data_IF_623327631889
#
_entry.id   IF_623327631889
#
_cell.length_a   1.000
_cell.length_b   1.000
_cell.length_c   1.000
_cell.angle_alpha   90.00
_cell.angle_beta   90.00
_cell.angle_gamma   90.00
#
_symmetry.space_group_name_H-M   'P 1'
#
loop_
_entity.id
_entity.type
_entity.pdbx_description
1 polymer ?
#
# COMPACT_ATOMS: atom_id res chain seq x y z
N UNK A 1 -0.82 -10.45 -22.02
CA UNK A 1 -1.38 -9.49 -20.53
C UNK A 1 -0.70 -10.04 -19.06
N UNK A 2 0.14 -9.44 -18.68
CA UNK A 2 0.62 -9.49 -17.48
C UNK A 2 -0.60 -10.07 -15.81
N UNK A 3 -0.35 -10.32 -15.23
CA UNK A 3 -1.52 -10.49 -13.93
C UNK A 3 -0.34 -9.10 -13.04
N UNK A 4 -1.37 -8.52 -12.15
CA UNK A 4 -0.59 -7.82 -11.15
C UNK A 4 -2.18 -7.02 -10.43
N UNK A 5 -0.96 -7.55 -8.89
CA UNK A 5 -1.68 -7.55 -7.70
C UNK A 5 -0.98 -6.42 -6.79
N UNK A 6 -1.31 -5.39 -6.58
CA UNK A 6 -0.75 -4.25 -5.65
C UNK A 6 -1.21 -4.24 -4.22
N UNK A 7 -0.39 -4.08 -3.40
CA UNK A 7 -0.35 -3.99 -1.94
C UNK A 7 -1.19 -2.42 -1.39
N UNK A 8 -1.02 -1.21 -2.01
CA UNK A 8 -1.25 -0.27 -1.62
C UNK A 8 -1.52 1.05 -2.87
N UNK A 9 -2.33 1.96 -2.67
CA UNK A 9 -2.35 2.58 -3.46
C UNK A 9 -3.33 3.68 -2.65
N UNK A 10 -3.48 5.34 -3.08
CA UNK A 10 -4.31 6.31 -2.35
C UNK A 10 -5.50 6.61 -3.14
N UNK A 11 -6.18 5.91 -3.65
CA UNK A 11 -6.73 6.36 -4.77
C UNK A 11 -8.37 6.42 -4.54
N UNK A 12 -8.24 5.97 -3.32
CA UNK A 12 -9.84 6.50 -2.97
C UNK A 12 -9.43 7.60 -2.28
N UNK A 13 -8.65 8.42 -1.44
CA UNK A 13 -8.42 9.68 -1.16
C UNK A 13 -8.70 10.38 -1.80
N UNK A 14 -7.83 10.20 -3.08
CA UNK A 14 -7.51 11.32 -3.94
C UNK A 14 -9.12 11.39 -4.71
N UNK A 15 -9.71 10.89 -4.97
CA UNK A 15 -10.82 10.76 -5.31
C UNK A 15 -12.13 11.25 -4.24
N UNK A 16 -11.82 11.01 -3.48
CA UNK A 16 -12.50 11.77 -2.31
C UNK A 16 -12.25 13.41 -2.17
N UNK A 17 -10.98 13.74 -2.10
CA UNK A 17 -10.29 14.88 -1.84
C UNK A 17 -10.78 15.87 -3.32
N UNK A 18 -11.14 15.64 -3.94
CA UNK A 18 -10.87 16.19 -5.70
C UNK A 18 -12.04 17.21 -5.40
N UNK A 19 -11.70 18.33 -5.78
CA UNK A 19 -12.05 19.79 -5.79
C UNK A 19 -12.51 20.40 -4.24
N UNK A 20 -12.02 19.42 -2.92
CA UNK A 20 -11.73 20.44 -1.79
C UNK A 20 -10.33 21.22 -1.95
N UNK A 21 -10.29 22.49 -1.63
CA UNK A 21 -8.60 22.51 -1.09
C UNK A 21 -8.29 22.26 -0.47
N UNK A 22 -7.13 21.59 -0.54
CA UNK A 22 -5.97 21.05 0.10
C UNK A 22 -5.47 21.47 0.72
N UNK A 23 -5.46 21.45 2.22
CA UNK A 23 -3.98 22.03 2.87
C UNK A 23 -2.82 21.42 2.97
N UNK A 24 -2.82 20.24 1.86
CA UNK A 24 -1.68 19.47 2.29
C UNK A 24 -0.13 20.13 2.08
N UNK A 25 0.59 20.58 3.33
CA UNK A 25 2.00 21.44 2.62
C UNK A 25 2.55 20.31 1.82
N UNK A 26 2.56 20.53 0.79
CA UNK A 26 3.04 19.53 -0.61
C UNK A 26 4.51 20.01 -1.06
N UNK A 27 5.05 20.74 -0.17
CA UNK A 27 6.41 21.24 -0.21
C UNK A 27 6.71 21.69 -1.57
N UNK A 28 8.26 22.36 -1.99
CA UNK A 28 8.06 22.94 -3.20
C UNK A 28 7.58 22.99 -4.59
N UNK A 29 6.00 22.25 -4.34
CA UNK A 29 5.98 22.05 -5.56
C UNK A 29 4.28 21.80 -5.35
N UNK A 30 3.82 22.78 -4.70
CA UNK A 30 2.52 22.80 -4.05
C UNK A 30 1.85 22.67 -5.81
N UNK A 31 1.88 23.67 -6.64
CA UNK A 31 0.99 23.69 -8.19
C UNK A 31 0.95 22.42 -8.35
N UNK A 32 1.74 21.88 -9.04
CA UNK A 32 1.58 20.22 -9.60
C UNK A 32 0.97 19.21 -8.84
N UNK A 33 1.10 19.21 -7.52
CA UNK A 33 0.02 18.75 -6.52
C UNK A 33 -1.33 19.12 -6.87
N UNK A 34 -1.34 20.56 -6.05
CA UNK A 34 -3.23 21.02 -6.77
C UNK A 34 -3.64 20.32 -8.22
N UNK A 35 -2.71 20.92 -9.07
CA UNK A 35 -3.26 20.06 -10.56
C UNK A 35 -3.20 18.42 -10.20
N UNK A 36 -2.22 17.79 -9.88
CA UNK A 36 -2.75 16.51 -9.44
C UNK A 36 -3.68 15.92 -9.17
N UNK A 37 -4.31 16.55 -7.84
CA UNK A 37 -5.33 15.91 -7.00
C UNK A 37 -6.89 16.60 -7.97
N UNK A 38 -6.65 17.65 -8.63
CA UNK A 38 -7.75 18.24 -9.18
C UNK A 38 -8.33 17.50 -10.72
N UNK A 39 -7.32 16.63 -10.84
CA UNK A 39 -7.67 15.29 -11.63
C UNK A 39 -8.38 14.14 -11.60
N UNK A 40 -7.96 13.93 -10.70
CA UNK A 40 -9.22 12.17 -10.15
C UNK A 40 -10.08 12.37 -9.66
N UNK A 41 -11.09 12.19 -11.00
CA UNK A 41 -12.78 12.27 -10.69
C UNK A 41 -12.91 11.20 -10.01
N UNK A 42 -12.96 9.76 -10.40
CA UNK A 42 -13.76 8.35 -9.89
C UNK A 42 -12.65 7.35 -10.46
N UNK A 43 -12.58 6.30 -9.84
CA UNK A 43 -12.38 5.00 -10.21
C UNK A 43 -12.02 4.52 -11.65
N UNK A 44 -13.25 4.74 -12.49
CA UNK A 44 -13.46 3.82 -13.62
C UNK A 44 -12.40 4.82 -15.00
N UNK A 45 -12.22 6.11 -14.73
CA UNK A 45 -11.56 6.65 -15.77
C UNK A 45 -11.27 8.00 -14.67
N UNK A 46 -9.66 8.28 -14.77
CA UNK A 46 -9.23 9.70 -14.35
C UNK A 46 -7.87 9.93 -14.72
N UNK A 47 -7.08 10.72 -14.63
CA UNK A 47 -5.84 10.85 -15.08
C UNK A 47 -5.11 10.88 -13.71
N UNK A 48 -5.40 10.18 -12.70
CA UNK A 48 -4.33 9.74 -11.71
C UNK A 48 -3.61 8.79 -12.08
N UNK A 49 -2.45 7.99 -11.11
CA UNK A 49 -1.98 7.19 -11.19
C UNK A 49 -2.17 5.60 -11.71
N UNK A 50 -3.96 5.62 -11.18
CA UNK A 50 -4.96 4.23 -11.65
C UNK A 50 -6.09 4.91 -11.77
N UNK A 51 -6.67 3.76 -13.09
CA UNK A 51 -8.10 3.49 -13.04
C UNK A 51 -8.30 2.22 -13.68
N UNK A 52 -9.58 2.11 -14.06
CA UNK A 52 -10.33 0.50 -14.26
C UNK A 52 -10.39 0.48 -15.79
N UNK A 53 -9.91 1.86 -16.84
CA UNK A 53 -10.11 1.64 -17.60
C UNK A 53 -8.21 1.05 -18.50
N UNK A 54 -7.92 2.05 -17.76
CA UNK A 54 -6.00 1.64 -18.21
C UNK A 54 -5.54 0.55 -17.07
N UNK A 55 -5.89 -0.16 -15.98
CA UNK A 55 -6.05 -1.40 -15.61
C UNK A 55 -6.25 -2.22 -16.78
N UNK A 56 -7.89 -2.48 -17.02
CA UNK A 56 -8.37 -3.25 -17.67
C UNK A 56 -7.42 -3.96 -19.28
N UNK A 57 -6.90 -2.81 -19.91
CA UNK A 57 -6.20 -2.55 -21.00
C UNK A 57 -4.71 -3.57 -21.30
N UNK A 58 -4.27 -2.94 -20.27
CA UNK A 58 -2.85 -4.14 -19.51
C UNK A 58 -2.67 -4.95 -18.77
N UNK A 59 -3.55 -5.36 -18.13
CA UNK A 59 -3.94 -6.64 -17.09
C UNK A 59 -4.41 -7.44 -17.81
N UNK A 60 -3.74 -9.09 -17.32
CA UNK A 60 -5.21 -10.12 -18.00
C UNK A 60 -5.77 -10.48 -16.36
N UNK A 61 -4.92 -10.25 -15.16
CA UNK A 61 -5.46 -10.13 -14.22
C UNK A 61 -5.27 -9.17 -13.39
N UNK A 62 -6.57 -8.46 -12.57
CA UNK A 62 -6.15 -7.30 -11.75
C UNK A 62 -6.38 -7.38 -10.42
N UNK A 63 -5.43 -7.02 -9.26
CA UNK A 63 -6.19 -6.87 -8.26
C UNK A 63 -5.50 -5.93 -7.11
N UNK A 64 -6.14 -4.65 -6.30
CA UNK A 64 -6.01 -3.35 -6.10
C UNK A 64 -6.00 -3.84 -4.03
N UNK A 65 -5.74 -3.12 -3.52
CA UNK A 65 -5.59 -3.01 -1.61
C UNK A 65 -5.40 -1.10 -2.21
N UNK A 66 -7.07 -0.74 -1.87
CA UNK A 66 -7.15 0.62 -1.61
C UNK A 66 -6.94 1.24 -0.28
N UNK A 67 -5.78 1.86 0.09
CA UNK A 67 -5.74 2.62 1.55
C UNK A 67 -6.92 3.54 1.56
N UNK A 68 -7.69 3.79 2.74
CA UNK A 68 -8.18 4.63 3.54
C UNK A 68 -7.36 5.33 4.09
N UNK A 69 -6.65 6.59 3.41
CA UNK A 69 -6.01 7.81 4.31
C UNK A 69 -6.23 8.56 4.43
N UNK A 70 -5.97 9.66 5.49
CA UNK A 70 -6.12 11.16 5.60
C UNK A 70 -4.79 11.63 6.46
N UNK A 71 -4.35 12.58 6.46
CA UNK A 71 -3.47 13.06 7.27
C UNK A 71 -4.09 13.70 8.66
N UNK A 72 -3.58 13.30 9.54
CA UNK A 72 -4.08 13.83 10.99
C UNK A 72 -4.21 15.17 11.48
N UNK A 73 -2.75 15.46 10.64
CA UNK A 73 -2.65 17.14 10.96
C UNK A 73 -3.87 18.11 10.71
N UNK A 74 -4.50 17.78 8.99
CA UNK A 74 -5.70 18.69 8.60
C UNK A 74 -6.95 18.47 9.66
N UNK A 75 -7.42 17.57 10.58
CA UNK A 75 -8.05 17.79 11.80
C UNK A 75 -9.43 18.09 10.80
N UNK A 76 -10.22 16.93 10.15
CA UNK A 76 -10.91 16.94 9.53
C UNK A 76 -12.11 17.18 10.75
N UNK A 77 -13.33 17.72 10.47
CA UNK A 77 -14.55 18.99 11.17
C UNK A 77 -15.08 17.72 11.50
N UNK A 78 -15.27 16.50 11.08
CA UNK A 78 -15.71 15.09 11.61
C UNK A 78 -15.31 14.12 12.37
N UNK A 79 -14.02 15.06 12.41
CA UNK A 79 -13.03 14.00 13.34
C UNK A 79 -12.34 12.88 12.67
N UNK A 80 -11.38 12.20 13.05
CA UNK A 80 -10.85 11.29 12.46
C UNK A 80 -11.46 9.72 11.83
N UNK A 81 -12.57 9.79 12.41
CA UNK A 81 -13.33 8.34 12.59
C UNK A 81 -14.30 8.75 11.66
N UNK A 82 -15.16 9.85 11.70
CA UNK A 82 -15.47 10.51 10.46
C UNK A 82 -15.43 10.84 9.43
N UNK A 83 -13.84 10.76 9.52
CA UNK A 83 -13.20 11.28 7.78
C UNK A 83 -12.80 9.43 8.06
N UNK A 84 -12.46 8.50 8.54
CA UNK A 84 -12.31 7.04 7.83
C UNK A 84 -13.65 6.53 7.27
N UNK A 85 -15.07 6.60 8.28
CA UNK A 85 -16.23 6.64 7.54
C UNK A 85 -16.50 7.33 6.17
N UNK A 86 -16.20 8.32 5.87
CA UNK A 86 -16.48 9.11 4.78
C UNK A 86 -15.56 8.37 3.86
N UNK A 87 -14.07 7.87 3.39
CA UNK A 87 -13.49 7.56 2.91
C UNK A 87 -13.86 6.07 2.50
N UNK A 88 -14.77 5.44 3.65
CA UNK A 88 -15.35 4.00 3.32
C UNK A 88 -16.35 4.32 2.47
N UNK A 89 -17.02 5.08 2.64
CA UNK A 89 -18.50 5.27 1.96
C UNK A 89 -18.26 5.63 0.58
N UNK A 90 -16.89 6.79 0.23
CA UNK A 90 -16.10 6.99 -1.21
C UNK A 90 -16.12 5.16 -2.17
N UNK A 91 -15.35 5.00 -0.74
CA UNK A 91 -15.00 3.41 -1.83
C UNK A 91 -15.91 2.55 -2.07
N UNK A 92 -17.00 2.35 -1.09
CA UNK A 92 -18.12 2.00 -1.92
C UNK A 92 -18.85 2.24 -3.08
N UNK A 93 -18.86 3.90 -2.80
CA UNK A 93 -19.79 4.28 -4.36
C UNK A 93 -19.08 3.92 -4.94
N UNK A 94 -17.75 4.22 -5.26
CA UNK A 94 -16.56 3.85 -6.52
C UNK A 94 -16.83 2.18 -6.59
N UNK A 95 -16.77 1.47 -5.97
CA UNK A 95 -17.12 0.23 -6.50
C UNK A 95 -17.92 -0.20 -7.09
N UNK A 96 -19.66 -0.05 -6.42
CA UNK A 96 -20.77 -0.21 -6.88
C UNK A 96 -21.13 0.82 -8.24
N UNK A 97 -20.54 2.31 -8.40
CA UNK A 97 -20.71 2.65 -9.60
C UNK A 97 -20.33 2.07 -11.25
N UNK A 98 -18.56 1.23 -10.84
CA UNK A 98 -18.30 0.34 -11.93
C UNK A 98 -18.26 -0.69 -11.22
N UNK A 99 -19.48 -1.56 -10.92
CA UNK A 99 -19.58 -3.17 -10.77
C UNK A 99 -19.74 -3.86 -12.20
N UNK A 100 -19.53 -3.32 -13.09
CA UNK A 100 -19.32 -4.06 -13.99
C UNK A 100 -17.67 -4.28 -14.37
N UNK A 101 -16.95 -3.71 -13.43
CA UNK A 101 -15.53 -3.87 -13.47
C UNK A 101 -15.09 -4.57 -12.83
N UNK A 102 -15.04 -4.02 -11.78
CA UNK A 102 -14.49 -4.13 -10.09
C UNK A 102 -15.45 -5.01 -9.79
N UNK A 103 -15.13 -5.88 -8.50
CA UNK A 103 -15.41 -6.83 -7.41
C UNK A 103 -14.75 -6.24 -6.01
N UNK A 104 -15.70 -6.17 -4.87
CA UNK A 104 -15.00 -5.99 -3.72
C UNK A 104 -15.02 -6.90 -3.00
N UNK A 105 -13.33 -7.58 -2.60
CA UNK A 105 -12.98 -8.69 -1.79
C UNK A 105 -12.63 -9.03 -0.79
N UNK A 106 -12.83 -9.97 -0.02
CA UNK A 106 -12.31 -10.21 1.04
C UNK A 106 -11.72 -10.85 1.91
N UNK A 107 -11.89 -12.20 0.60
CA UNK A 107 -10.99 -13.56 0.58
C UNK A 107 -9.75 -14.16 -1.02
N UNK A 108 -9.28 -15.06 -0.70
CA UNK A 108 -8.46 -15.12 -1.85
C UNK A 108 -9.63 -15.86 -2.99
N UNK A 109 -10.78 -16.67 -2.29
CA UNK A 109 -12.00 -17.40 -3.51
C UNK A 109 -12.28 -15.94 -4.42
N UNK A 110 -12.82 -14.82 -3.14
CA UNK A 110 -13.83 -14.09 -4.01
C UNK A 110 -12.40 -13.06 -5.01
N UNK A 111 -11.29 -13.15 -4.54
CA UNK A 111 -10.42 -12.00 -6.06
C UNK A 111 -10.06 -12.92 -6.78
N UNK A 112 -10.39 -14.73 -6.78
CA UNK A 112 -10.05 -15.59 -7.94
C UNK A 112 -11.46 -15.73 -8.76
N UNK A 113 -12.66 -15.63 -7.95
CA UNK A 113 -14.49 -15.07 -8.67
C UNK A 113 -13.65 -13.92 -9.63
N UNK A 114 -13.88 -13.00 -8.64
CA UNK A 114 -13.89 -11.70 -9.64
C UNK A 114 -12.90 -11.59 -10.68
N UNK A 115 -11.39 -12.08 -10.56
CA UNK A 115 -10.61 -12.14 -12.13
C UNK A 115 -11.26 -13.15 -12.58
N UNK A 116 -11.69 -14.21 -12.23
CA UNK A 116 -12.57 -15.14 -13.49
C UNK A 116 -13.80 -14.38 -13.99
N UNK A 117 -14.39 -13.51 -13.72
CA UNK A 117 -15.15 -12.97 -14.24
C UNK A 117 -15.58 -11.77 -14.71
N UNK A 118 -13.29 -11.60 -15.16
CA UNK A 118 -13.04 -10.42 -16.04
C UNK A 118 -13.11 -9.34 -15.30
N UNK A 119 -13.43 -8.90 -13.69
CA UNK A 119 -13.40 -8.09 -13.12
C UNK A 119 -12.26 -7.68 -12.58
N UNK A 120 -11.84 -6.54 -11.87
CA UNK A 120 -10.99 -6.38 -11.19
C UNK A 120 -11.01 -6.78 -10.02
N UNK A 121 -10.32 -7.42 -8.99
CA UNK A 121 -10.14 -7.69 -7.34
C UNK A 121 -10.34 -6.29 -6.64
N UNK A 122 -10.91 -5.90 -5.87
CA UNK A 122 -10.85 -4.50 -4.90
C UNK A 122 -10.70 -4.53 -3.53
N UNK A 123 -9.51 -5.16 -2.87
CA UNK A 123 -9.33 -5.10 -1.43
C UNK A 123 -9.13 -3.53 -0.54
N UNK A 124 -9.17 -3.56 1.00
CA UNK A 124 -9.54 -2.10 1.70
C UNK A 124 -8.72 -2.51 3.04
N UNK A 125 -7.55 -1.37 3.23
CA UNK A 125 -6.51 -1.48 3.82
C UNK A 125 -6.84 -0.01 4.87
N UNK A 126 -6.16 0.53 5.86
CA UNK A 126 -6.36 1.91 6.38
C UNK A 126 -4.86 1.96 6.77
N UNK A 127 -4.70 3.29 6.53
CA UNK A 127 -2.86 4.10 6.40
C UNK A 127 -3.02 4.78 7.55
N UNK A 128 -2.80 4.41 8.32
CA UNK A 128 -2.22 5.45 9.59
C UNK A 128 -3.89 4.90 10.47
N UNK A 129 -3.61 4.53 12.19
CA UNK A 129 -4.39 3.86 12.85
C UNK A 129 -5.16 5.29 13.58
N UNK A 130 -4.68 6.79 13.31
CA UNK A 130 -5.73 8.08 13.18
C UNK A 130 -6.82 7.75 12.93
N UNK A 131 -7.31 7.45 12.05
CA UNK A 131 -8.25 7.33 11.37
C UNK A 131 -9.05 6.10 12.10
N UNK A 132 -8.64 5.35 12.86
CA UNK A 132 -9.39 4.64 14.12
C UNK A 132 -9.09 5.65 15.39
N UNK A 133 -8.55 6.70 15.45
CA UNK A 133 -8.45 7.00 16.94
C UNK A 133 -7.67 6.65 17.89
N UNK A 134 -6.37 5.61 17.32
CA UNK A 134 -5.87 4.55 18.01
C UNK A 134 -6.70 4.09 18.88
N UNK A 135 -7.99 3.61 18.26
CA UNK A 135 -9.01 3.25 19.49
C UNK A 135 -9.47 1.53 19.16
N UNK A 136 -8.68 0.38 19.83
CA UNK A 136 -8.86 -0.74 19.73
C UNK A 136 -10.49 -1.24 19.35
N UNK A 137 -11.49 -0.50 20.35
CA UNK A 137 -13.16 -1.08 19.93
C UNK A 137 -13.28 -0.76 18.72
N UNK A 138 -12.52 -0.13 17.41
CA UNK A 138 -12.91 0.30 16.18
C UNK A 138 -12.41 -1.03 15.10
N UNK A 139 -11.36 -1.33 15.67
CA UNK A 139 -10.83 -2.42 14.97
C UNK A 139 -12.09 -3.75 14.50
N UNK A 140 -12.81 -3.97 15.27
CA UNK A 140 -13.84 -5.06 14.83
C UNK A 140 -14.96 -4.34 13.74
N UNK A 141 -15.32 -3.40 13.59
CA UNK A 141 -15.85 -2.73 12.62
C UNK A 141 -14.61 -2.53 11.20
N UNK A 142 -13.99 -2.15 11.52
CA UNK A 142 -12.67 -2.13 10.51
C UNK A 142 -13.15 -3.12 9.99
N UNK A 143 -12.83 -4.71 10.31
CA UNK A 143 -12.78 -6.35 10.30
C UNK A 143 -14.08 -6.19 9.57
N UNK A 144 -15.24 -5.89 9.85
CA UNK A 144 -16.32 -6.20 9.15
C UNK A 144 -16.78 -5.28 7.91
N UNK A 145 -15.56 -3.85 7.80
CA UNK A 145 -15.91 -3.24 6.23
C UNK A 145 -14.76 -4.40 5.67
N UNK A 146 -14.08 -5.50 5.53
CA UNK A 146 -13.22 -5.99 4.62
C UNK A 146 -11.75 -5.92 4.94
N UNK A 147 -11.26 -4.69 5.77
CA UNK A 147 -10.09 -3.92 5.82
C UNK A 147 -9.26 -5.83 6.30
N UNK A 148 -7.91 -5.59 5.40
CA UNK A 148 -6.84 -6.53 5.22
C UNK A 148 -5.77 -6.23 5.88
N UNK A 149 -5.38 -4.95 5.61
CA UNK A 149 -3.90 -4.34 6.21
C UNK A 149 -3.80 -2.99 7.19
N UNK A 150 -3.61 -3.13 8.02
CA UNK A 150 -3.25 -2.00 8.97
C UNK A 150 -2.14 -1.22 9.52
N UNK A 151 -1.67 0.29 9.07
CA UNK A 151 -0.77 0.57 9.45
C UNK A 151 -1.14 1.46 10.58
N UNK A 152 0.07 1.14 12.02
CA UNK A 152 -0.22 1.66 13.40
C UNK A 152 0.06 2.95 13.53
N UNK A 153 0.98 3.72 12.28
CA UNK A 153 0.98 5.06 12.23
C UNK A 153 1.33 5.34 10.61
N UNK A 154 0.68 6.93 9.86
CA UNK A 154 1.63 7.05 8.61
C UNK A 154 2.88 8.00 9.33
N UNK A 155 3.17 9.34 8.19
CA UNK A 155 4.43 9.69 8.84
C UNK A 155 4.47 10.88 10.17
N UNK A 156 3.50 11.19 11.06
CA UNK A 156 3.07 11.09 12.29
C UNK A 156 3.21 10.24 13.61
N UNK A 157 3.88 10.64 14.25
CA UNK A 157 3.68 9.95 15.57
C UNK A 157 2.58 10.15 16.16
N UNK A 158 1.98 9.00 17.05
CA UNK A 158 0.90 8.69 17.66
C UNK A 158 0.94 8.09 18.79
N UNK A 159 -0.02 8.30 19.51
CA UNK A 159 0.19 7.21 20.86
C UNK A 159 0.29 6.50 20.90
N UNK A 160 0.52 5.04 19.71
CA UNK A 160 0.44 3.58 19.44
C UNK A 160 2.45 3.59 19.29
N UNK A 161 2.85 4.66 18.33
CA UNK A 161 4.15 4.30 17.97
C UNK A 161 5.03 5.72 17.27
N UNK A 162 6.25 6.19 17.20
CA UNK A 162 7.23 6.69 16.30
C UNK A 162 7.01 6.10 15.43
N UNK A 163 7.47 7.05 14.28
CA UNK A 163 7.60 6.68 13.00
C UNK A 163 8.96 6.93 12.10
N UNK A 164 9.39 6.29 10.72
CA UNK A 164 10.54 6.99 10.16
C UNK A 164 10.42 8.26 9.69
N UNK A 165 9.17 8.68 10.21
CA UNK A 165 9.67 10.50 9.96
C UNK A 165 9.71 10.97 10.73
N UNK A 166 9.03 11.09 12.01
CA UNK A 166 8.52 11.43 13.30
C UNK A 166 9.14 10.73 14.70
N UNK A 167 9.47 11.35 15.52
CA UNK A 167 9.80 10.79 16.67
C UNK A 167 10.71 9.24 16.46
N UNK A 168 11.37 9.06 15.56
CA UNK A 168 12.41 7.96 14.94
C UNK A 168 12.71 7.45 15.91
N UNK A 169 13.46 7.10 17.01
CA UNK A 169 13.79 6.34 18.39
C UNK A 169 12.62 5.76 18.88
N UNK A 170 11.32 6.32 19.08
CA UNK A 170 10.59 5.47 19.73
C UNK A 170 9.98 4.35 19.36
N UNK A 171 9.46 3.25 19.92
CA UNK A 171 9.02 2.18 19.51
C UNK A 171 7.31 1.84 19.73
N UNK A 172 7.40 1.08 20.02
CA UNK A 172 5.50 0.35 20.35
C UNK A 172 5.32 1.08 21.94
N UNK A 173 4.32 2.31 22.09
CA UNK A 173 3.74 2.17 23.36
C UNK A 173 3.11 0.86 24.05
N UNK A 174 2.70 0.91 25.43
CA UNK A 174 2.22 -0.08 26.07
C UNK A 174 0.68 -0.01 24.88
N UNK A 175 0.12 1.14 24.68
CA UNK A 175 -1.07 0.94 24.13
C UNK A 175 -0.73 0.58 22.66
N UNK A 176 -0.10 0.80 21.92
CA UNK A 176 1.15 0.50 20.69
C UNK A 176 0.76 -1.32 20.69
N UNK A 177 1.17 -1.69 21.31
CA UNK A 177 1.06 -3.26 21.80
C UNK A 177 0.17 -4.26 22.25
N UNK A 178 -1.07 -3.16 22.95
CA UNK A 178 -1.79 -3.70 23.05
C UNK A 178 -2.66 -3.42 21.43
N UNK A 179 -3.08 -2.72 20.39
CA UNK A 179 -3.34 -1.78 19.25
C UNK A 179 -2.82 -2.90 18.46
N UNK A 180 -2.03 -3.87 18.17
CA UNK A 180 -1.44 -5.07 17.24
C UNK A 180 -1.76 -6.25 18.23
N UNK A 181 -1.92 -6.62 19.29
CA UNK A 181 -2.52 -8.13 20.19
C UNK A 181 -4.17 -7.60 19.27
N UNK A 182 -4.49 -6.79 19.62
CA UNK A 182 -5.90 -6.61 18.92
C UNK A 182 -6.02 -6.76 17.67
N UNK A 183 -5.31 -6.16 16.41
CA UNK A 183 -5.36 -6.53 14.84
C UNK A 183 -4.76 -8.54 14.78
N UNK A 184 -3.63 -8.66 15.91
CA UNK A 184 -4.00 -10.43 15.92
C UNK A 184 -4.81 -11.06 15.71
N UNK A 185 -5.81 -10.83 16.75
CA UNK A 185 -6.95 -11.45 17.22
C UNK A 185 -8.04 -10.74 15.80
N UNK A 186 -7.63 -10.23 14.74
CA UNK A 186 -8.33 -9.98 14.13
C UNK A 186 -8.50 -10.32 12.84
N UNK A 187 -8.92 -10.31 11.33
CA UNK A 187 -8.57 -10.33 10.13
C UNK A 187 -7.79 -9.69 9.42
N UNK A 188 -6.96 -8.56 10.26
CA UNK A 188 -6.19 -7.57 9.77
C UNK A 188 -4.84 -8.01 9.67
N UNK A 189 -4.39 -8.43 8.64
CA UNK A 189 -2.69 -7.96 9.08
C UNK A 189 -1.90 -6.64 9.62
N UNK A 190 -0.81 -6.55 10.33
CA UNK A 190 -0.05 -5.31 10.79
C UNK A 190 0.44 -5.35 9.44
N UNK A 191 0.44 -3.85 9.21
CA UNK A 191 1.30 -3.44 8.08
C UNK A 191 2.59 -2.20 8.62
N UNK A 192 3.94 -2.71 8.53
CA UNK A 192 5.14 -1.94 9.19
C UNK A 192 5.60 -0.89 8.21
N UNK A 193 4.76 -0.48 6.92
CA UNK A 193 5.20 0.73 6.68
C UNK A 193 5.10 1.93 6.85
N UNK A 194 5.91 2.89 7.20
CA UNK A 194 5.78 4.20 8.36
C UNK A 194 6.72 4.02 9.47
N UNK A 195 6.32 2.71 10.08
CA UNK A 195 6.68 2.63 11.11
C UNK A 195 8.54 2.81 11.52
N UNK A 196 8.69 3.42 12.66
CA UNK A 196 9.68 3.58 13.26
C UNK A 196 11.01 2.46 13.39
N UNK A 197 12.29 2.10 12.90
CA UNK A 197 13.09 0.71 13.25
C UNK A 197 12.34 0.54 14.28
N UNK A 198 12.61 0.94 15.80
CA UNK A 198 11.82 0.53 16.73
C UNK A 198 10.89 0.21 17.14
N UNK A 199 10.14 0.81 16.35
CA UNK A 199 8.74 -0.21 16.34
C UNK A 199 8.43 -0.84 15.41
N UNK A 200 8.90 -1.53 14.33
CA UNK A 200 9.31 -2.34 13.34
C UNK A 200 9.92 -3.88 14.35
N UNK A 201 11.06 -3.56 15.24
CA UNK A 201 11.58 -4.33 15.90
C UNK A 201 10.29 -4.77 16.83
N UNK A 202 9.96 -4.00 17.39
CA UNK A 202 8.95 -4.52 18.59
C UNK A 202 7.73 -5.09 18.23
N UNK A 203 7.06 -4.89 17.15
CA UNK A 203 5.99 -5.13 16.48
C UNK A 203 6.13 -6.25 15.65
N UNK A 204 7.61 -6.88 15.31
CA UNK A 204 8.22 -8.09 14.80
C UNK A 204 8.32 -9.18 16.16
N UNK A 205 8.42 -9.13 17.30
CA UNK A 205 8.41 -9.90 18.74
C UNK A 205 7.23 -10.09 18.94
N UNK A 206 6.47 -9.03 18.79
CA UNK A 206 4.73 -9.65 19.17
C UNK A 206 4.00 -10.46 17.90
N UNK A 207 4.63 -9.85 16.81
CA UNK A 207 3.78 -11.00 15.70
C UNK A 207 3.50 -12.33 15.99
N UNK A 208 2.23 -13.00 15.96
CA UNK A 208 2.04 -14.56 15.59
C UNK A 208 1.59 -14.62 14.02
N UNK A 209 1.34 -13.79 13.39
CA UNK A 209 0.45 -13.85 11.89
C UNK A 209 2.32 -13.11 11.12
N UNK A 210 1.80 -13.70 9.76
CA UNK A 210 2.81 -12.71 8.93
C UNK A 210 2.74 -11.33 9.08
N UNK A 211 3.71 -10.72 9.10
CA UNK A 211 3.65 -8.96 9.04
C UNK A 211 3.80 -8.93 7.42
N UNK A 212 2.96 -7.76 7.01
CA UNK A 212 3.30 -6.91 5.81
C UNK A 212 4.39 -5.79 5.88
N UNK A 213 4.96 -5.21 4.84
CA UNK A 213 5.06 -3.87 4.37
C UNK A 213 4.95 -3.87 3.40
N UNK A 214 3.40 -3.24 3.18
CA UNK A 214 2.86 -2.83 2.04
C UNK A 214 3.58 -2.32 0.82
N UNK A 215 4.30 -1.27 1.10
CA UNK A 215 4.97 -0.14 -0.08
C UNK A 215 6.40 -0.06 1.15
N UNK A 216 7.68 -0.60 0.47
CA UNK A 216 8.81 -0.25 1.27
C UNK A 216 10.07 -0.66 -0.01
N UNK A 217 11.36 -0.39 -0.14
CA UNK A 217 12.43 -0.62 -0.70
C UNK A 217 13.52 -1.12 0.42
N UNK A 218 14.79 -1.29 -0.50
CA UNK A 218 15.84 -1.83 0.41
C UNK A 218 16.60 -0.25 0.86
N UNK A 219 17.08 -0.17 1.70
CA UNK A 219 17.63 1.09 2.25
C UNK A 219 19.03 0.56 1.95
N UNK A 220 19.80 -0.61 1.91
CA UNK A 220 20.93 -0.86 1.22
C UNK A 220 21.38 0.10 -0.52
N UNK A 221 20.05 0.02 -1.32
CA UNK A 221 20.24 0.37 -2.38
C UNK A 221 19.94 2.01 -2.50
N UNK A 222 18.76 2.23 -1.60
CA UNK A 222 18.29 3.67 -1.29
C UNK A 222 18.02 4.25 -0.02
N UNK A 223 19.43 4.85 0.99
CA UNK A 223 19.56 5.29 2.28
C UNK A 223 18.16 5.90 2.92
N UNK A 224 16.79 5.83 2.35
CA UNK A 224 15.75 6.52 2.93
C UNK A 224 15.70 6.01 3.88
N UNK A 225 14.85 6.94 5.42
CA UNK A 225 14.19 6.05 6.04
C UNK A 225 13.02 5.07 6.13
N UNK A 226 12.18 5.70 5.22
CA UNK A 226 11.14 4.41 4.68
C UNK A 226 11.40 3.11 4.49
N UNK A 227 12.61 3.03 3.80
CA UNK A 227 12.85 1.57 3.20
C UNK A 227 14.01 0.54 4.79
N UNK A 228 13.36 -0.48 3.93
CA UNK A 228 14.00 -1.87 5.07
C UNK A 228 15.29 -2.04 4.91
N UNK A 229 15.80 -2.23 6.15
CA UNK A 229 17.32 -2.87 6.12
C UNK A 229 16.63 -4.21 5.83
N UNK A 230 18.05 -5.10 5.60
CA UNK A 230 18.18 -6.48 4.97
C UNK A 230 17.87 -7.32 5.51
N UNK A 231 17.78 -7.12 7.29
CA UNK A 231 17.56 -7.53 8.59
C UNK A 231 15.79 -7.48 8.82
N UNK A 232 15.54 -6.18 8.49
CA UNK A 232 14.03 -6.00 8.80
C UNK A 232 13.48 -7.05 7.70
N UNK A 233 13.80 -6.95 6.41
CA UNK A 233 13.48 -7.55 5.37
C UNK A 233 13.27 -9.35 5.47
N UNK A 234 14.85 -9.90 6.04
CA UNK A 234 14.52 -10.82 6.28
C UNK A 234 13.81 -11.63 7.76
N UNK A 235 13.41 -10.36 8.87
CA UNK A 235 12.52 -10.66 9.69
C UNK A 235 11.01 -10.52 8.94
N UNK A 236 10.58 -9.78 8.19
CA UNK A 236 9.51 -9.93 7.46
C UNK A 236 8.91 -11.24 6.69
N UNK A 237 10.41 -11.62 5.71
CA UNK A 237 10.46 -12.99 5.68
C UNK A 237 10.17 -14.12 6.24
N UNK A 238 10.70 -13.91 7.29
CA UNK A 238 11.12 -15.10 8.51
C UNK A 238 9.52 -15.75 9.16
N UNK A 239 8.34 -14.28 9.12
CA UNK A 239 7.38 -14.95 9.85
C UNK A 239 6.24 -15.17 8.30
N UNK A 240 6.39 -15.38 7.39
CA UNK A 240 6.13 -15.49 5.84
C UNK A 240 5.02 -14.68 5.41
N UNK A 241 5.68 -13.34 5.61
CA UNK A 241 5.11 -12.11 5.62
C UNK A 241 5.51 -11.59 3.91
N UNK A 242 4.89 -10.38 3.28
CA UNK A 242 5.46 -9.81 1.91
C UNK A 242 5.71 -8.51 2.28
N UNK A 243 6.53 -8.14 1.50
CA UNK A 243 6.77 -6.97 0.99
C UNK A 243 7.17 -6.35 -0.29
N UNK A 244 5.95 -5.24 -0.46
CA UNK A 244 5.27 -4.17 -1.78
C UNK A 244 6.45 -3.64 -2.05
N UNK A 245 6.95 -4.36 -3.73
CA UNK A 245 8.48 -2.90 -4.16
C UNK A 245 7.32 -1.49 -4.10
N UNK A 246 8.16 -0.85 -3.77
CA UNK A 246 6.96 0.71 -3.43
C UNK A 246 8.20 1.22 -5.06
N UNK A 247 7.15 2.20 -5.89
CA UNK A 247 6.86 2.93 -7.04
C UNK A 247 7.43 4.24 -6.77
N UNK A 248 7.68 5.06 -5.63
CA UNK A 248 7.82 6.50 -5.55
C UNK A 248 9.81 6.80 -5.82
N UNK A 249 9.85 7.61 -6.70
CA UNK A 249 10.84 8.07 -6.74
C UNK A 249 11.64 8.43 -6.20
N UNK A 250 11.87 8.70 -4.73
CA UNK A 250 12.42 8.67 -3.44
C UNK A 250 12.64 8.04 -2.67
N UNK A 251 12.25 6.43 -3.06
CA UNK A 251 12.75 5.52 -2.32
C UNK A 251 13.11 4.68 -2.89
N UNK A 252 13.02 4.66 -4.14
CA UNK A 252 13.93 3.81 -5.03
C UNK A 252 15.02 4.47 -5.35
N UNK A 253 15.71 6.14 -5.40
CA UNK A 253 16.93 6.87 -5.09
C UNK A 253 17.28 7.08 -6.62
N UNK A 254 16.39 6.31 -7.69
CA UNK A 254 17.04 7.23 -9.28
C UNK A 254 15.83 6.94 -9.65
N UNK A 255 16.16 7.58 -11.09
CA UNK A 255 14.42 7.71 -11.75
C UNK A 255 14.87 6.13 -12.79
N UNK A 256 15.89 5.79 -12.98
CA UNK A 256 15.81 4.35 -14.18
C UNK A 256 14.63 3.22 -13.62
N UNK A 257 14.69 2.74 -14.70
CA UNK A 257 14.04 1.63 -14.88
C UNK A 257 15.20 0.23 -13.96
N UNK A 258 16.44 0.47 -14.49
CA UNK A 258 17.57 -0.17 -13.77
C UNK A 258 17.53 -0.13 -11.93
N UNK A 259 17.16 1.05 -11.54
CA UNK A 259 16.98 0.89 -10.13
C UNK A 259 16.01 0.12 -9.66
N UNK A 260 15.04 0.39 -10.12
CA UNK A 260 13.74 -0.59 -9.62
C UNK A 260 13.89 -2.24 -9.66
N UNK A 261 15.02 -2.25 -11.02
CA UNK A 261 14.97 -3.75 -11.03
C UNK A 261 16.36 -4.48 -9.84
N UNK A 262 16.91 -3.56 -9.57
CA UNK A 262 18.07 -3.42 -8.39
C UNK A 262 17.69 -3.62 -7.60
N UNK A 263 16.77 -3.40 -7.40
CA UNK A 263 15.55 -3.27 -5.60
C UNK A 263 15.12 -4.79 -5.69
N UNK A 264 14.11 -5.08 -6.63
CA UNK A 264 13.78 -6.25 -6.96
C UNK A 264 15.36 -7.24 -6.65
N UNK A 265 16.53 -7.46 -7.42
CA UNK A 265 17.05 -8.10 -7.40
C UNK A 265 18.21 -7.88 -6.31
N UNK A 266 17.72 -7.24 -5.26
CA UNK A 266 18.04 -7.52 -4.05
C UNK A 266 17.46 -7.84 -2.68
N UNK A 267 16.39 -7.91 -3.47
CA UNK A 267 15.74 -8.92 -2.07
C UNK A 267 15.38 -9.93 -2.84
N UNK A 268 15.62 -10.72 -4.04
CA UNK A 268 15.46 -12.15 -3.90
C UNK A 268 16.52 -12.48 -3.68
N UNK A 269 18.23 -11.54 -3.62
CA UNK A 269 19.59 -12.39 -3.24
C UNK A 269 19.23 -12.04 -1.40
N UNK A 270 18.15 -11.84 -0.53
CA UNK A 270 17.54 -12.16 0.64
C UNK A 270 17.14 -13.02 0.91
N UNK A 271 16.55 -14.21 -0.16
CA UNK A 271 15.80 -14.87 -0.30
C UNK A 271 14.22 -14.32 -0.01
N UNK A 272 14.00 -14.03 -1.09
CA UNK A 272 12.87 -12.90 -1.05
C UNK A 272 11.58 -13.30 -2.30
N UNK A 273 12.09 -15.04 -3.07
CA UNK A 273 11.36 -15.05 -3.92
C UNK A 273 9.46 -15.88 -3.63
N UNK A 274 9.34 -15.89 -2.06
CA UNK A 274 8.51 -16.15 -1.68
C UNK A 274 7.75 -14.51 -0.78
N UNK A 275 8.33 -13.74 -0.79
CA UNK A 275 8.12 -12.47 0.40
C UNK A 275 8.29 -10.96 -0.67
N UNK A 276 8.87 -11.28 -1.89
CA UNK A 276 8.60 -9.80 -2.58
C UNK A 276 7.44 -9.84 -3.43
N UNK A 277 6.47 -9.11 -3.63
CA UNK A 277 5.11 -8.41 -4.11
C UNK A 277 5.50 -7.22 -4.42
N UNK A 278 4.01 -6.38 -5.53
CA UNK A 278 4.10 -4.98 -5.39
C UNK A 278 3.44 -4.49 -4.90
N UNK A 279 3.75 -3.34 -4.62
CA UNK A 279 3.35 -2.19 -3.40
C UNK A 279 3.73 -0.91 -4.21
N UNK A 280 3.04 -0.36 -4.74
CA UNK A 280 3.11 0.72 -6.04
C UNK A 280 3.23 2.32 -5.49
N UNK A 281 2.68 2.37 -4.43
CA UNK A 281 2.22 3.56 -4.02
C UNK A 281 1.60 4.42 -4.22
N UNK A 282 0.61 4.32 -5.50
CA UNK A 282 0.15 4.79 -6.19
C UNK A 282 -0.75 5.74 -6.60
N UNK A 283 -0.88 6.67 -6.81
CA UNK A 283 -1.43 8.20 -5.96
C UNK A 283 -1.32 8.30 -4.70
N UNK A 284 -0.53 8.00 -3.94
CA UNK A 284 0.10 8.19 -2.44
C UNK A 284 1.56 9.15 -3.39
N UNK A 285 1.90 9.22 -4.13
CA UNK A 285 3.41 9.76 -4.33
C UNK A 285 3.01 10.76 -5.68
N UNK A 286 4.01 11.77 -5.69
CA UNK A 286 3.58 12.76 -7.05
C UNK A 286 4.72 12.38 -7.83
N UNK A 287 5.55 11.43 -8.14
CA UNK A 287 6.34 10.67 -9.24
C UNK A 287 6.91 9.51 -9.14
N UNK A 288 6.53 8.66 -10.12
CA UNK A 288 7.40 6.88 -9.94
C UNK A 288 8.63 7.13 -10.91
N UNK A 289 8.94 6.29 -9.82
CA UNK A 289 10.50 6.09 -10.78
C UNK A 289 10.41 4.96 -11.83
N UNK A 290 11.55 4.75 -12.51
CA UNK A 290 11.52 4.10 -14.06
C UNK A 290 10.78 5.11 -15.50
N UNK A 291 10.65 6.21 -15.36
CA UNK A 291 9.74 6.73 -15.94
C UNK A 291 8.48 6.84 -16.27
N UNK A 292 7.69 6.05 -15.39
CA UNK A 292 6.71 5.78 -14.98
C UNK A 292 5.38 6.82 -15.44
N UNK A 293 4.26 7.12 -15.71
CA UNK A 293 3.43 7.73 -15.22
C UNK A 293 2.36 7.67 -14.77
N UNK A 294 1.88 6.24 -14.95
CA UNK A 294 0.51 5.37 -14.26
C UNK A 294 0.65 4.30 -14.10
N UNK A 295 -0.09 3.29 -13.75
CA UNK A 295 -0.36 1.68 -13.84
C UNK A 295 -0.46 1.36 -14.86
N UNK A 296 -0.56 2.02 -16.33
CA UNK A 296 -0.16 1.53 -17.58
C UNK A 296 1.40 1.46 -18.08
N UNK A 297 2.37 1.90 -17.05
CA UNK A 297 3.63 1.25 -17.49
C UNK A 297 3.76 0.43 -16.55
N UNK A 298 3.88 -0.06 -15.18
CA UNK A 298 3.87 -1.11 -15.19
C UNK A 298 4.47 -2.38 -15.43
N UNK A 299 3.99 -2.77 -16.52
CA UNK A 299 4.14 -4.00 -17.85
C UNK A 299 5.76 -3.83 -17.89
N UNK A 300 6.48 -2.56 -18.20
CA UNK A 300 7.55 -2.21 -18.26
C UNK A 300 8.43 -2.70 -17.25
N UNK A 301 8.08 -2.88 -16.22
CA UNK A 301 8.78 -3.25 -15.01
C UNK A 301 9.17 -4.89 -15.31
N UNK A 302 8.38 -5.72 -15.61
CA UNK A 302 7.65 -6.99 -15.92
C UNK A 302 8.95 -7.37 -17.28
N UNK A 303 8.60 -7.02 -18.25
CA UNK A 303 9.58 -7.03 -19.01
C UNK A 303 11.25 -6.67 -18.93
N UNK A 304 11.40 -5.96 -18.00
CA UNK A 304 12.86 -5.66 -17.56
C UNK A 304 13.25 -6.66 -16.68
N UNK A 305 12.38 -6.97 -15.84
CA UNK A 305 12.68 -8.50 -15.31
C UNK A 305 12.96 -9.70 -15.95
N UNK A 306 11.71 -9.79 -17.39
CA UNK A 306 12.04 -10.47 -18.47
C UNK A 306 13.52 -10.96 -18.88
N UNK A 307 13.78 -9.35 -19.40
CA UNK A 307 14.90 -8.95 -20.31
C UNK A 307 16.10 -9.43 -19.25
N UNK A 308 16.26 -9.40 -17.78
CA UNK A 308 17.29 -10.00 -16.99
C UNK A 308 17.35 -11.59 -16.93
N UNK A 309 16.77 -12.50 -17.61
CA UNK A 309 16.00 -14.02 -17.48
C UNK A 309 15.46 -14.47 -15.92
N UNK A 310 15.01 -13.65 -15.91
CA UNK A 310 13.69 -13.95 -14.34
C UNK A 310 13.06 -14.70 -15.03
N UNK A 311 12.47 -16.60 -14.72
CA UNK A 311 11.74 -17.10 -15.02
C UNK A 311 10.41 -16.67 -14.82
N UNK A 312 9.31 -17.16 -16.13
CA UNK A 312 7.76 -16.32 -15.67
C UNK A 312 7.13 -16.58 -14.36
N UNK A 313 7.39 -17.53 -13.97
CA UNK A 313 6.99 -17.87 -12.59
C UNK A 313 7.50 -17.39 -11.88
N UNK A 314 8.61 -16.91 -11.31
CA UNK A 314 9.18 -16.35 -10.36
C UNK A 314 8.22 -14.61 -10.63
N UNK A 315 8.32 -14.28 -11.83
CA UNK A 315 7.49 -12.73 -11.98
C UNK A 315 6.39 -13.18 -11.35
N UNK A 316 5.54 -14.52 -12.32
CA UNK A 316 3.86 -14.59 -11.03
C UNK A 316 3.73 -14.87 -10.14
N UNK A 317 4.50 -15.31 -9.25
CA UNK A 317 4.77 -14.92 -8.03
C UNK A 317 5.08 -13.91 -7.32
N UNK A 318 5.54 -12.93 -7.95
CA UNK A 318 6.16 -11.10 -7.10
C UNK A 318 4.51 -10.48 -7.69
N UNK A 319 4.46 -10.63 -8.88
CA UNK A 319 3.27 -9.53 -9.78
C UNK A 319 1.54 -10.15 -9.06
N UNK A 320 1.93 -11.30 -8.23
CA UNK A 320 0.10 -11.91 -8.26
C UNK A 320 0.22 -12.75 -6.85
N UNK A 321 0.90 -14.30 -6.76
CA UNK A 321 1.00 -15.28 -6.19
C UNK A 321 1.06 -14.34 -4.75
N UNK A 322 2.69 -13.75 -4.51
CA UNK A 322 3.29 -13.90 -2.93
C UNK A 322 2.07 -13.02 -2.26
N UNK A 323 1.14 -11.96 -2.93
CA UNK A 323 0.31 -11.11 -2.32
C UNK A 323 -0.82 -11.84 -1.82
N UNK A 324 -1.48 -12.47 -3.04
CA UNK A 324 -2.76 -13.40 -3.35
C UNK A 324 -2.71 -14.61 -2.18
N UNK A 325 -1.99 -15.06 -1.62
CA UNK A 325 -1.36 -16.44 -0.70
C UNK A 325 -2.01 -15.59 0.74
N UNK A 326 -1.89 -14.56 1.00
CA UNK A 326 -2.19 -13.68 2.24
C UNK A 326 -3.72 -13.88 2.49
N UNK A 327 -4.55 -14.24 1.83
CA UNK A 327 -5.85 -14.10 1.40
C UNK A 327 -6.58 -15.27 0.87
#
# INVERSE_FOLDING_TARGET
MIPYFDAHCDTVYRCEMTGEGLSIDLGSNAQAQRDYFARAQGLGENSGHIDLRRAKAHFGRYAQIFALFYDPADKPAEGMWGMCRRLYARFLRETEENAASIARCRTGAEIDSAVAAGKAAALLSIEGADLLECDIDRIPEAARWGVKLLNPVWNRANVLSGTNAEDKERGLSEKGRDFIRALESSAIYADVSHLSDAGFWDLIKLARRPVVASHSNSRALCPHPRNLTDDMFRAIRDTGGVVGLNLYLDFVGAGSMDALVAHVEHFLNLGGERTLCMGGDLDGCEALAGGMAGIEDVPALYEALCSRGYPAALLEDIFWNNLRRLF
#
